data_IF_027143022940
#
_entry.id   IF_027143022940
#
_cell.length_a   1.000
_cell.length_b   1.000
_cell.length_c   1.000
_cell.angle_alpha   90.00
_cell.angle_beta   90.00
_cell.angle_gamma   90.00
#
_symmetry.space_group_name_H-M   'P 1'
#
loop_
_entity.id
_entity.type
_entity.pdbx_description
1 polymer ?
#
# COMPACT_ATOMS: atom_id res chain seq x y z
N UNK A 1 -3.72 -15.96 3.17
CA UNK A 1 -2.81 -15.70 2.21
C UNK A 1 -3.08 -14.77 1.66
N UNK A 2 -2.90 -13.59 0.66
CA UNK A 2 -3.03 -12.90 -0.23
C UNK A 2 -2.77 -13.85 -1.48
N UNK A 3 -3.95 -13.98 -2.28
CA UNK A 3 -3.68 -14.77 -3.85
C UNK A 3 -3.22 -13.32 -4.69
N UNK A 4 -1.45 -13.65 -4.72
CA UNK A 4 -0.67 -13.05 -5.70
C UNK A 4 -0.87 -14.08 -6.80
N UNK A 5 -0.93 -13.42 -7.98
CA UNK A 5 -0.58 -13.71 -9.63
C UNK A 5 1.40 -14.00 -9.56
N UNK A 6 1.68 -14.54 -9.67
CA UNK A 6 3.00 -14.60 -10.06
C UNK A 6 4.14 -13.80 -8.65
N UNK A 7 3.76 -14.03 -7.35
CA UNK A 7 4.20 -13.30 -6.50
C UNK A 7 4.41 -11.90 -6.42
N UNK A 8 3.54 -11.24 -6.42
CA UNK A 8 3.09 -9.88 -6.28
C UNK A 8 1.72 -9.53 -5.66
N UNK A 9 1.89 -8.59 -4.50
CA UNK A 9 0.56 -8.66 -4.18
C UNK A 9 0.42 -6.95 -4.83
N UNK A 10 -0.98 -6.56 -5.23
CA UNK A 10 -1.20 -5.35 -5.36
C UNK A 10 -2.10 -4.33 -4.35
N UNK A 11 -1.59 -3.41 -3.71
CA UNK A 11 -2.07 -2.69 -2.34
C UNK A 11 -2.95 -1.68 -3.10
N UNK A 12 -4.35 -0.99 -3.03
CA UNK A 12 -4.44 0.34 -3.14
C UNK A 12 -4.36 1.43 -1.95
N UNK A 13 -3.90 2.24 -2.08
CA UNK A 13 -3.68 3.43 -0.45
C UNK A 13 -4.42 4.40 -1.25
N UNK A 14 -5.64 5.01 0.02
CA UNK A 14 -6.18 6.17 -0.15
C UNK A 14 -5.13 7.33 0.31
N UNK A 15 -5.51 8.46 -0.10
CA UNK A 15 -4.77 9.84 0.45
C UNK A 15 -5.97 11.15 0.11
N UNK A 16 -5.25 12.78 0.10
CA UNK A 16 -6.25 13.19 -0.01
C UNK A 16 -6.30 13.88 -1.73
N UNK A 17 -4.89 13.04 -2.59
CA UNK A 17 -5.15 13.27 -4.15
C UNK A 17 -5.68 12.30 -4.71
N UNK A 18 -5.95 10.82 -4.03
CA UNK A 18 -7.05 9.76 -4.85
C UNK A 18 -6.47 8.40 -4.45
N UNK A 19 -6.69 7.45 -5.44
CA UNK A 19 -5.96 6.22 -4.92
C UNK A 19 -4.83 6.25 -5.88
N UNK A 20 -3.77 5.46 -4.78
CA UNK A 20 -2.29 5.40 -5.37
C UNK A 20 -2.64 3.79 -5.51
N UNK A 21 -1.90 3.20 -6.55
CA UNK A 21 -1.48 1.89 -6.76
C UNK A 21 -0.19 1.45 -6.18
N UNK A 22 0.49 0.57 -5.49
CA UNK A 22 1.75 -0.27 -4.73
C UNK A 22 1.47 -1.42 -5.11
N UNK A 23 2.54 -1.78 -5.81
CA UNK A 23 3.04 -3.12 -6.24
C UNK A 23 3.80 -3.37 -4.65
N UNK A 24 3.83 -4.79 -4.56
CA UNK A 24 4.62 -5.47 -3.56
C UNK A 24 5.08 -6.37 -4.08
N UNK A 25 6.40 -6.83 -4.45
CA UNK A 25 7.19 -7.69 -4.88
C UNK A 25 6.99 -8.95 -3.69
N UNK A 26 6.90 -10.30 -3.56
CA UNK A 26 6.32 -11.30 -2.33
C UNK A 26 7.51 -10.97 -1.34
N UNK A 27 8.99 -10.50 -1.92
CA UNK A 27 10.17 -10.71 -1.02
C UNK A 27 9.61 -9.11 0.25
N UNK A 28 9.63 -8.33 -0.11
CA UNK A 28 9.15 -6.79 0.14
C UNK A 28 7.63 -7.01 1.28
N UNK A 29 7.24 -8.06 0.45
CA UNK A 29 5.85 -8.24 1.01
C UNK A 29 5.63 -9.26 2.78
N UNK A 30 6.62 -10.32 2.43
CA UNK A 30 7.10 -11.36 3.54
C UNK A 30 8.17 -10.47 4.71
N UNK A 31 9.00 -9.75 4.04
CA UNK A 31 9.64 -9.08 5.62
C UNK A 31 8.75 -8.00 5.89
N UNK A 32 7.92 -7.18 5.27
CA UNK A 32 7.09 -6.28 5.80
C UNK A 32 5.57 -6.70 5.93
N UNK A 33 5.60 -8.30 6.39
CA UNK A 33 4.03 -8.48 6.74
C UNK A 33 3.07 -7.71 7.32
N UNK A 34 3.19 -7.88 8.42
CA UNK A 34 2.83 -7.67 9.47
C UNK A 34 2.01 -5.85 9.38
N UNK A 35 2.97 -5.36 8.83
CA UNK A 35 2.38 -3.91 7.98
C UNK A 35 1.60 -3.77 6.49
N UNK A 36 1.65 -4.84 5.64
CA UNK A 36 1.12 -4.99 4.47
C UNK A 36 -0.03 -5.46 4.85
N UNK A 37 -0.73 -6.39 6.05
CA UNK A 37 -2.02 -6.68 6.61
C UNK A 37 -2.79 -6.07 7.67
N UNK A 38 -1.93 -5.68 8.86
CA UNK A 38 -2.74 -5.43 9.86
C UNK A 38 -3.09 -3.59 9.48
N UNK A 39 -1.91 -3.14 8.89
CA UNK A 39 -2.02 -1.18 9.04
C UNK A 39 -3.68 -0.63 8.34
N UNK A 40 -4.00 -0.01 9.50
CA UNK A 40 -4.81 1.06 9.05
C UNK A 40 -4.25 2.25 8.32
N UNK A 41 -3.10 2.51 8.74
CA UNK A 41 -2.35 3.61 7.74
C UNK A 41 -0.86 2.95 7.73
N UNK A 42 -0.79 3.22 6.35
CA UNK A 42 0.61 2.42 5.46
C UNK A 42 1.61 3.60 4.90
N UNK A 43 2.70 3.63 5.25
CA UNK A 43 3.73 4.31 5.38
C UNK A 43 4.60 3.25 4.07
N UNK A 44 4.77 3.61 3.04
CA UNK A 44 5.34 3.17 1.77
C UNK A 44 6.31 3.99 1.38
N UNK A 45 8.01 2.97 1.22
CA UNK A 45 8.95 3.49 0.62
C UNK A 45 8.82 2.95 -0.45
N UNK A 46 9.08 3.98 -1.61
CA UNK A 46 9.42 3.01 -3.10
C UNK A 46 9.72 3.70 -4.14
N UNK A 47 10.05 3.06 -5.29
CA UNK A 47 10.01 4.16 -6.78
C UNK A 47 8.89 4.34 -7.63
N UNK A 48 8.57 5.96 -7.66
CA UNK A 48 7.51 6.45 -8.43
C UNK A 48 7.52 5.67 -9.90
N UNK A 49 7.41 5.04 -10.77
CA UNK A 49 7.18 4.62 -11.74
C UNK A 49 5.74 5.16 -12.31
N UNK A 50 5.84 5.77 -13.57
CA UNK A 50 4.99 5.99 -14.63
C UNK A 50 5.11 5.52 -15.79
N UNK A 51 3.47 4.29 -16.46
CA UNK A 51 3.86 3.87 -17.62
C UNK A 51 2.59 4.42 -17.98
N UNK A 52 2.33 4.58 -19.54
CA UNK A 52 1.73 3.90 -20.49
C UNK A 52 0.23 5.06 -19.66
N UNK A 53 0.57 6.63 -18.77
CA UNK A 53 -0.56 7.12 -18.38
C UNK A 53 -0.71 6.66 -16.84
N UNK A 54 -0.50 5.58 -16.28
CA UNK A 54 -0.65 4.93 -15.12
C UNK A 54 0.27 5.50 -14.18
N UNK A 55 0.37 5.56 -13.11
CA UNK A 55 1.51 5.94 -12.05
C UNK A 55 1.14 4.72 -10.45
N UNK A 56 2.48 3.99 -10.48
CA UNK A 56 2.25 2.94 -9.98
C UNK A 56 3.39 3.31 -8.84
N UNK A 57 3.53 3.05 -7.40
CA UNK A 57 4.90 2.95 -6.52
C UNK A 57 5.07 1.80 -6.26
N UNK A 58 6.18 1.07 -6.78
CA UNK A 58 7.38 -0.03 -5.96
C UNK A 58 7.68 0.44 -4.79
N UNK A 59 7.03 -0.79 -4.40
CA UNK A 59 7.60 -0.84 -2.36
C UNK A 59 9.56 -1.12 -2.50
N UNK A 60 9.91 -0.61 -1.39
CA UNK A 60 10.52 -1.26 -1.26
C UNK A 60 10.65 -1.77 0.22
N UNK A 61 9.86 -0.81 1.21
CA UNK A 61 9.89 -1.26 2.82
C UNK A 61 8.45 -0.74 3.22
N UNK A 62 7.66 -0.96 4.21
CA UNK A 62 6.19 -0.81 4.70
C UNK A 62 6.43 -0.61 5.79
N UNK A 63 5.99 0.65 6.53
CA UNK A 63 5.53 0.94 8.25
C UNK A 63 3.97 0.81 8.60
N UNK A 64 4.00 -0.04 9.18
CA UNK A 64 2.40 0.20 10.17
C UNK A 64 2.59 1.47 10.86
N UNK A 65 1.51 2.88 10.69
CA UNK A 65 1.55 3.90 11.17
C UNK A 65 0.27 3.92 11.92
N UNK A 66 -0.15 2.60 11.88
CA UNK A 66 -2.08 2.63 12.66
C UNK A 66 -2.09 3.71 13.75
N UNK A 67 -0.90 3.96 14.54
CA UNK A 67 -0.33 4.01 16.14
C UNK A 67 -0.64 5.73 15.97
N UNK A 68 -0.97 6.59 14.93
CA UNK A 68 -0.71 7.80 14.70
C UNK A 68 -2.58 8.27 14.25
N UNK A 69 -2.71 7.53 13.79
CA UNK A 69 -4.70 7.24 13.92
C UNK A 69 -5.40 7.61 15.16
N UNK A 70 -4.83 6.77 15.99
CA UNK A 70 -5.42 6.85 17.48
C UNK A 70 -6.41 6.35 17.64
N UNK A 71 -7.79 7.17 18.10
CA UNK A 71 -8.91 6.89 17.89
C UNK A 71 -9.67 7.30 16.76
N UNK A 72 -9.07 7.48 15.73
CA UNK A 72 -9.58 8.06 14.22
C UNK A 72 -9.96 6.76 13.39
N UNK A 73 -11.55 6.56 13.23
CA UNK A 73 -11.78 5.45 12.46
C UNK A 73 -11.68 6.12 11.08
N UNK A 74 -10.81 5.10 10.39
CA UNK A 74 -10.64 5.31 8.94
C UNK A 74 -11.93 4.55 8.03
N UNK A 75 -12.04 5.19 7.35
CA UNK A 75 -13.27 4.40 6.46
C UNK A 75 -12.63 4.83 4.55
N UNK A 76 -12.74 3.85 3.92
CA UNK A 76 -12.83 3.82 2.11
C UNK A 76 -13.57 5.37 2.10
N UNK A 77 -13.23 5.73 1.14
CA UNK A 77 -13.65 7.43 0.81
C UNK A 77 -14.07 7.00 -1.10
N UNK A 78 -15.49 7.68 -1.27
CA UNK A 78 -15.87 7.41 -2.52
C UNK A 78 -14.91 7.97 -3.62
N UNK A 79 -13.73 7.88 -4.17
CA UNK A 79 -13.52 8.60 -5.51
C UNK A 79 -14.05 8.58 -6.54
N UNK A 80 -15.27 9.56 -6.99
CA UNK A 80 -15.94 9.72 -8.10
C UNK A 80 -15.30 10.32 -9.17
#
# INVERSE_FOLDING_TARGET
RPTAAGGVTFVTLEDESGQSNIIVWERVGDVCREALVSSRLLEVHGRLQRQDGVTHIIARRLLDRTALLGALLTRSRDFH
#
